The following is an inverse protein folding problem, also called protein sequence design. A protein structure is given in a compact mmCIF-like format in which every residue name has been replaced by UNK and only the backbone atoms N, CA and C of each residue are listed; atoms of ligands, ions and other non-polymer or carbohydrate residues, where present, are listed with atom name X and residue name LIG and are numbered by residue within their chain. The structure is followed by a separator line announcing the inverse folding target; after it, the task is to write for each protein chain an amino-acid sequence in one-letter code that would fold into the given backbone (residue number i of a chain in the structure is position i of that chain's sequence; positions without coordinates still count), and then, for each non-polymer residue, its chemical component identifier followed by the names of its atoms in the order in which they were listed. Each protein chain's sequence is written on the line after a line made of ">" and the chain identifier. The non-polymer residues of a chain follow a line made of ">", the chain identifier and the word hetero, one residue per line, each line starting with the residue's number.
data_IF_034036560586
#
_entry.id   IF_034036560586
#
_cell.length_a   1.000
_cell.length_b   1.000
_cell.length_c   1.000
_cell.angle_alpha   90.00
_cell.angle_beta   90.00
_cell.angle_gamma   90.00
#
_symmetry.space_group_name_H-M   'P 1'
#
loop_
_entity.id
_entity.type
_entity.pdbx_description
1 polymer ?
#
# COMPACT_ATOMS: atom_id res chain seq x y z
N UNK A 1 32.79 -5.79 -5.02
CA UNK A 1 32.21 -6.69 -6.41
C UNK A 1 32.13 -7.73 -6.02
N UNK A 2 30.57 -8.62 -5.02
CA UNK A 2 30.56 -9.72 -4.95
C UNK A 2 30.39 -10.41 -6.27
N UNK A 3 31.23 -11.29 -6.26
CA UNK A 3 31.25 -12.34 -7.51
C UNK A 3 30.09 -13.61 -6.76
N UNK A 4 28.75 -12.92 -7.86
CA UNK A 4 28.28 -14.20 -7.43
C UNK A 4 28.36 -15.63 -8.87
N UNK A 5 29.27 -15.68 -9.45
CA UNK A 5 29.53 -16.46 -10.27
C UNK A 5 30.94 -17.08 -10.41
N UNK A 6 31.66 -17.99 -9.91
CA UNK A 6 32.72 -18.42 -9.85
C UNK A 6 33.33 -19.78 -10.80
N UNK A 7 33.87 -19.75 -10.80
CA UNK A 7 34.88 -20.96 -11.93
C UNK A 7 35.10 -20.56 -13.10
N UNK A 8 35.75 -21.94 -14.08
CA UNK A 8 36.28 -21.41 -15.43
C UNK A 8 34.95 -22.62 -16.25
N UNK A 9 35.47 -22.30 -17.04
CA UNK A 9 35.04 -23.46 -18.19
C UNK A 9 35.28 -24.71 -18.18
N UNK A 10 36.87 -24.89 -17.81
CA UNK A 10 37.51 -26.36 -17.56
C UNK A 10 37.07 -26.88 -16.41
N UNK A 11 36.67 -26.02 -15.25
CA UNK A 11 36.52 -26.54 -13.96
C UNK A 11 34.61 -26.67 -13.29
N UNK A 12 34.03 -25.93 -14.77
CA UNK A 12 32.92 -25.74 -14.03
C UNK A 12 32.54 -24.62 -13.49
N UNK A 13 31.16 -23.90 -14.27
CA UNK A 13 30.71 -22.38 -13.68
C UNK A 13 29.65 -22.69 -12.25
N UNK A 14 29.77 -21.89 -11.22
CA UNK A 14 28.96 -22.07 -10.47
C UNK A 14 28.38 -20.60 -10.26
N UNK A 15 26.93 -20.94 -9.93
CA UNK A 15 26.63 -19.37 -9.32
C UNK A 15 25.77 -19.73 -8.43
N UNK A 16 26.09 -18.81 -7.54
CA UNK A 16 25.66 -18.57 -5.83
C UNK A 16 25.03 -17.18 -6.36
N UNK A 17 23.20 -17.18 -5.70
CA UNK A 17 22.42 -15.82 -5.40
C UNK A 17 22.50 -15.68 -3.96
N UNK A 18 23.06 -14.61 -3.13
CA UNK A 18 22.86 -14.62 -1.83
C UNK A 18 20.94 -14.61 -1.68
N UNK A 19 20.83 -15.00 -0.50
CA UNK A 19 19.12 -14.86 0.18
C UNK A 19 18.04 -13.59 -0.18
N UNK A 20 18.97 -12.08 0.28
CA UNK A 20 18.67 -11.31 -0.01
C UNK A 20 18.33 -10.59 -1.46
N UNK A 21 18.73 -11.37 -2.80
CA UNK A 21 19.17 -11.22 -3.88
C UNK A 21 18.09 -12.16 -4.76
N UNK A 22 16.55 -13.02 -4.32
CA UNK A 22 15.87 -13.72 -4.66
C UNK A 22 15.03 -12.74 -5.07
N UNK A 23 14.21 -13.04 -5.85
CA UNK A 23 13.71 -12.38 -6.75
C UNK A 23 12.47 -12.22 -5.87
N UNK A 24 11.78 -10.97 -6.08
CA UNK A 24 10.10 -11.08 -5.70
C UNK A 24 8.96 -11.67 -6.44
N UNK A 25 9.17 -11.75 -7.82
CA UNK A 25 8.76 -12.71 -8.89
C UNK A 25 9.34 -13.79 -9.23
N UNK A 26 9.04 -15.13 -9.66
CA UNK A 26 10.05 -16.04 -10.28
C UNK A 26 10.44 -15.92 -11.28
N UNK A 27 11.68 -15.87 -11.72
CA UNK A 27 12.59 -15.63 -13.11
C UNK A 27 12.95 -16.66 -13.45
N UNK A 28 13.23 -17.01 -14.91
CA UNK A 28 13.84 -17.61 -15.63
C UNK A 28 15.28 -17.03 -16.88
N UNK A 29 16.19 -17.65 -16.66
CA UNK A 29 17.48 -17.50 -17.87
C UNK A 29 18.00 -18.37 -18.58
N UNK A 30 18.64 -18.39 -19.29
CA UNK A 30 19.46 -19.30 -20.30
C UNK A 30 21.01 -19.15 -20.35
N UNK A 31 21.52 -19.81 -19.73
CA UNK A 31 23.54 -20.14 -19.99
C UNK A 31 23.56 -21.34 -20.65
N UNK A 32 24.88 -21.08 -21.03
CA UNK A 32 25.17 -22.64 -22.05
C UNK A 32 26.43 -22.84 -22.88
N UNK A 33 26.63 -23.80 -23.31
CA UNK A 33 28.64 -23.47 -23.84
C UNK A 33 28.25 -23.41 -25.12
N UNK A 34 28.98 -23.26 -26.01
CA UNK A 34 29.22 -23.49 -27.97
C UNK A 34 30.57 -23.82 -28.07
N UNK A 35 30.38 -24.80 -28.98
CA UNK A 35 31.54 -25.33 -29.46
C UNK A 35 31.40 -25.68 -31.09
N UNK A 36 31.70 -24.34 -31.84
CA UNK A 36 31.37 -24.42 -32.99
C UNK A 36 29.69 -23.68 -33.52
N UNK A 37 29.54 -24.93 -34.09
CA UNK A 37 28.11 -24.56 -34.11
C UNK A 37 26.92 -25.50 -33.40
N UNK A 38 27.46 -26.54 -32.56
CA UNK A 38 26.68 -27.00 -31.39
C UNK A 38 27.17 -26.36 -30.44
N UNK A 39 25.50 -26.35 -29.81
CA UNK A 39 25.17 -25.17 -28.33
C UNK A 39 24.25 -26.42 -27.80
N UNK A 40 24.78 -26.64 -26.27
CA UNK A 40 24.39 -27.13 -25.31
C UNK A 40 23.00 -25.76 -24.36
N UNK A 41 22.00 -25.25 -24.02
CA UNK A 41 21.56 -25.09 -23.13
C UNK A 41 21.07 -25.33 -22.27
N UNK A 42 21.09 -24.95 -21.05
CA UNK A 42 20.52 -25.16 -19.51
C UNK A 42 19.58 -23.66 -19.48
N UNK A 43 18.19 -24.19 -18.95
CA UNK A 43 17.55 -22.88 -18.86
C UNK A 43 17.61 -23.05 -17.33
N UNK A 44 17.74 -22.17 -16.21
CA UNK A 44 17.76 -21.74 -15.16
C UNK A 44 16.44 -20.84 -14.91
N UNK A 45 15.55 -21.85 -13.89
CA UNK A 45 14.60 -21.35 -13.20
C UNK A 45 15.19 -20.90 -11.55
N UNK A 46 14.71 -19.54 -11.25
CA UNK A 46 14.65 -18.88 -9.96
C UNK A 46 13.54 -18.81 -9.51
N UNK A 47 13.22 -19.38 -8.16
CA UNK A 47 12.22 -19.24 -7.55
C UNK A 47 12.27 -17.77 -6.71
N UNK A 48 11.17 -17.04 -6.86
CA UNK A 48 10.79 -15.70 -6.31
C UNK A 48 11.33 -16.22 -4.47
N UNK A 49 11.58 -15.86 -3.74
CA UNK A 49 11.24 -15.17 -2.45
C UNK A 49 10.29 -15.38 -2.11
N UNK A 50 9.73 -15.93 -0.42
CA UNK A 50 8.36 -15.94 0.51
C UNK A 50 8.69 -14.54 1.01
N UNK A 51 7.23 -13.83 1.15
CA UNK A 51 6.94 -12.62 1.56
C UNK A 51 6.76 -12.65 2.97
N UNK A 52 7.50 -11.60 3.59
CA UNK A 52 8.44 -11.86 4.56
C UNK A 52 7.89 -10.73 6.10
N UNK A 53 7.99 -10.54 6.98
CA UNK A 53 8.77 -9.69 8.02
C UNK A 53 9.71 -10.12 8.62
N UNK A 54 10.84 -8.77 8.68
CA UNK A 54 12.01 -9.00 9.12
C UNK A 54 12.42 -7.46 10.21
N UNK A 55 12.47 -7.40 10.85
CA UNK A 55 11.99 -6.33 11.97
C UNK A 55 10.85 -5.79 11.50
N UNK A 56 10.49 -3.89 10.98
CA UNK A 56 10.32 -3.43 11.10
C UNK A 56 9.53 -3.34 9.51
N UNK A 57 10.32 -4.07 8.73
CA UNK A 57 10.40 -4.29 7.02
C UNK A 57 9.43 -4.98 6.45
N UNK A 58 8.26 -5.01 6.18
CA UNK A 58 7.32 -5.94 5.16
C UNK A 58 8.30 -6.21 3.87
N UNK A 59 8.63 -7.60 3.83
CA UNK A 59 9.23 -7.59 2.53
C UNK A 59 8.18 -8.43 1.25
N UNK A 60 7.24 -7.65 0.55
CA UNK A 60 6.42 -8.56 0.08
C UNK A 60 7.18 -9.02 -1.56
N UNK A 61 6.77 -10.28 -1.67
CA UNK A 61 6.89 -10.81 -3.12
C UNK A 61 5.63 -12.06 -3.45
N UNK A 62 5.56 -12.18 -4.88
CA UNK A 62 4.39 -12.83 -5.19
C UNK A 62 4.64 -14.34 -5.88
N UNK A 63 4.52 -14.94 -4.74
CA UNK A 63 5.08 -16.42 -4.85
C UNK A 63 3.06 -16.88 -4.97
N UNK A 64 2.90 -16.25 -3.85
CA UNK A 64 1.10 -16.58 -3.43
C UNK A 64 1.05 -15.58 -2.49
N UNK A 65 -0.63 -15.92 -2.47
CA UNK A 65 -1.35 -14.07 -1.73
C UNK A 65 -1.34 -14.86 -0.40
N UNK A 66 -1.20 -13.84 0.28
CA UNK A 66 -0.50 -14.06 2.05
C UNK A 66 -0.85 -13.26 2.63
N UNK A 67 -1.08 -13.10 3.95
CA UNK A 67 -1.39 -12.03 5.42
C UNK A 67 -0.25 -12.19 5.93
N UNK A 68 1.14 -11.09 6.35
CA UNK A 68 1.56 -11.19 6.76
C UNK A 68 1.64 -10.85 8.78
N UNK A 69 2.57 -11.18 9.51
CA UNK A 69 2.54 -11.28 10.79
C UNK A 69 2.25 -9.72 10.76
N UNK A 70 1.21 -9.06 11.99
CA UNK A 70 1.86 -7.83 11.99
C UNK A 70 2.82 -7.37 12.64
N UNK A 71 3.12 -5.98 12.21
CA UNK A 71 4.12 -5.43 12.21
C UNK A 71 3.73 -4.39 13.52
N UNK A 72 4.05 -3.93 15.16
CA UNK A 72 3.59 -3.28 16.00
C UNK A 72 4.48 -1.95 15.92
N UNK A 73 3.58 -0.78 15.98
CA UNK A 73 4.39 0.67 16.02
C UNK A 73 3.76 1.20 17.08
N UNK A 74 4.91 1.47 17.85
CA UNK A 74 4.84 2.45 19.49
C UNK A 74 5.85 3.53 19.27
N UNK A 75 5.60 4.19 20.34
CA UNK A 75 6.72 5.62 20.26
C UNK A 75 7.93 5.75 20.27
N UNK A 76 8.33 4.14 20.66
CA UNK A 76 10.05 3.59 20.89
C UNK A 76 10.31 2.95 19.29
N UNK A 77 9.23 2.72 18.76
CA UNK A 77 10.28 1.67 17.99
C UNK A 77 8.39 2.30 16.28
N UNK A 78 8.70 3.15 15.59
CA UNK A 78 7.59 4.24 15.11
C UNK A 78 7.69 4.46 13.59
N UNK A 79 8.49 3.57 13.38
CA UNK A 79 8.94 3.36 12.01
C UNK A 79 8.01 1.38 11.39
N UNK A 80 7.87 1.84 10.27
CA UNK A 80 7.22 0.74 9.57
C UNK A 80 8.04 0.52 8.14
N UNK A 81 8.20 -0.08 7.13
CA UNK A 81 8.81 -0.07 5.86
C UNK A 81 8.06 -1.16 5.09
N UNK A 82 7.53 -0.78 4.23
CA UNK A 82 6.88 -1.71 2.61
C UNK A 82 7.18 -1.58 1.67
N UNK A 83 8.25 -2.87 1.34
CA UNK A 83 8.73 -3.14 -0.12
C UNK A 83 7.96 -3.80 -1.07
N UNK A 84 6.91 -3.32 -1.90
CA UNK A 84 6.83 -4.37 -2.87
C UNK A 84 7.73 -4.38 -3.49
N UNK A 85 8.91 -3.51 -4.37
CA UNK A 85 9.91 -3.62 -5.13
C UNK A 85 9.37 -3.68 -6.68
N UNK A 86 10.31 -3.42 -7.53
CA UNK A 86 9.73 -3.07 -8.96
C UNK A 86 8.82 -3.87 -9.78
N UNK A 87 8.51 -5.41 -9.05
CA UNK A 87 7.84 -6.09 -9.47
C UNK A 87 5.88 -6.22 -8.91
N UNK A 88 5.41 -5.14 -8.13
CA UNK A 88 4.61 -4.68 -7.73
C UNK A 88 4.30 -3.43 -7.30
N UNK A 89 3.08 -2.92 -6.82
CA UNK A 89 2.14 -1.69 -6.12
C UNK A 89 1.88 -1.88 -5.26
N UNK A 90 1.80 -0.96 -4.30
CA UNK A 90 1.15 -0.66 -2.46
C UNK A 90 -0.33 -0.19 -2.57
N UNK A 91 -0.77 -0.91 -2.11
CA UNK A 91 -2.00 -0.72 -1.83
C UNK A 91 -2.82 0.21 -0.67
N UNK A 92 -3.19 1.02 -0.12
CA UNK A 92 -4.28 1.71 -1.13
C UNK A 92 -3.45 1.93 -2.39
N UNK A 93 -4.06 2.67 -3.77
CA UNK A 93 -2.87 3.06 -4.45
C UNK A 93 -2.66 4.69 -3.93
N UNK A 94 -3.60 5.56 -3.39
CA UNK A 94 -2.51 6.73 -2.66
C UNK A 94 -2.56 5.85 -1.15
N UNK A 95 -1.39 5.14 -0.70
CA UNK A 95 -0.86 4.52 0.45
C UNK A 95 -0.36 5.74 1.26
N UNK A 96 -0.03 6.61 0.50
CA UNK A 96 1.08 7.77 1.42
C UNK A 96 -0.33 8.58 2.22
N UNK A 97 -1.65 9.07 1.74
CA UNK A 97 -2.47 9.74 2.52
C UNK A 97 -3.51 8.73 3.08
N UNK A 98 -3.54 7.36 2.42
CA UNK A 98 -4.88 6.84 3.29
C UNK A 98 -4.12 5.01 3.54
N UNK A 99 -5.06 4.55 4.19
CA UNK A 99 -4.77 3.64 4.45
C UNK A 99 -5.95 2.56 4.64
N UNK A 100 -6.54 1.02 4.48
CA UNK A 100 -7.14 0.44 4.67
C UNK A 100 -7.79 0.11 5.35
N UNK A 101 -8.86 0.20 6.30
CA UNK A 101 -9.66 -0.78 7.61
C UNK A 101 -9.69 -2.03 7.77
N UNK A 102 -10.11 -2.58 6.33
CA UNK A 102 -10.55 -3.36 6.14
C UNK A 102 -9.88 -4.45 4.55
N UNK A 103 -9.98 -5.84 4.47
CA UNK A 103 -9.01 -6.08 3.30
C UNK A 103 -9.91 -6.05 2.15
N UNK A 104 -11.11 -7.06 2.45
CA UNK A 104 -11.55 -7.68 1.09
C UNK A 104 -11.93 -6.96 -0.07
N UNK A 105 -11.81 -5.27 0.32
CA UNK A 105 -12.01 -4.73 -0.86
C UNK A 105 -11.26 -3.05 -0.79
N UNK A 106 -10.20 -3.42 0.19
CA UNK A 106 -9.64 -2.15 0.89
C UNK A 106 -10.51 -1.26 1.37
N UNK A 107 -10.89 -0.83 2.19
CA UNK A 107 -12.19 0.54 2.53
C UNK A 107 -11.06 1.56 3.37
N UNK A 108 -10.72 2.24 2.25
CA UNK A 108 -9.70 3.35 2.30
C UNK A 108 -10.21 4.87 3.24
N UNK A 109 -9.21 4.76 4.12
CA UNK A 109 -9.37 5.68 5.62
C UNK A 109 -8.16 6.59 5.53
N UNK A 110 -8.61 8.27 5.48
CA UNK A 110 -7.22 8.60 5.80
C UNK A 110 -6.77 8.67 6.59
N UNK A 111 -5.20 8.72 7.18
CA UNK A 111 -4.64 8.53 8.37
C UNK A 111 -4.52 9.47 9.56
N UNK A 112 -5.10 10.89 8.79
CA UNK A 112 -5.48 11.77 9.73
C UNK A 112 -7.14 11.25 11.25
N UNK A 113 -7.57 10.58 10.41
CA UNK A 113 -8.81 9.39 11.17
C UNK A 113 -7.98 8.72 12.34
N UNK A 114 -6.65 8.19 12.24
CA UNK A 114 -6.18 7.44 12.87
C UNK A 114 -4.68 8.40 13.78
N UNK A 115 -4.30 9.30 13.23
CA UNK A 115 -3.31 10.07 13.38
C UNK A 115 -3.28 11.44 13.63
N UNK A 116 -3.52 12.56 14.49
CA UNK A 116 -3.91 14.04 14.66
C UNK A 116 -3.29 14.82 13.98
N UNK A 117 -1.98 14.82 13.38
CA UNK A 117 -1.30 15.47 12.94
C UNK A 117 -0.77 15.21 11.98
N UNK A 118 -1.56 14.01 11.06
CA UNK A 118 -0.83 13.52 9.80
C UNK A 118 -0.51 14.49 8.96
N UNK A 119 0.57 13.98 8.39
CA UNK A 119 1.21 14.66 7.07
C UNK A 119 1.83 13.74 6.25
N UNK A 120 2.04 13.86 5.16
CA UNK A 120 2.37 13.06 3.88
C UNK A 120 4.09 13.23 4.20
N UNK A 121 4.31 14.04 5.18
CA UNK A 121 5.61 13.73 5.50
C UNK A 121 6.29 12.59 6.41
N UNK A 122 5.74 12.10 7.27
CA UNK A 122 5.71 10.73 7.66
C UNK A 122 6.14 10.00 6.41
N UNK A 123 5.86 9.50 5.59
CA UNK A 123 6.29 8.78 4.32
C UNK A 123 7.45 9.74 4.00
N UNK A 124 8.32 8.20 3.65
CA UNK A 124 9.69 8.86 2.87
C UNK A 124 9.63 7.37 1.90
N UNK A 125 10.40 7.86 0.49
CA UNK A 125 10.48 6.71 -0.44
C UNK A 125 9.52 6.13 -0.98
N UNK A 126 9.72 5.02 -2.07
CA UNK A 126 8.72 4.88 -2.83
C UNK A 126 8.33 3.66 -2.52
N UNK A 127 7.22 2.85 -2.39
CA UNK A 127 6.59 1.06 -2.30
C UNK A 127 7.65 0.42 -3.60
N UNK A 128 7.56 0.29 -4.26
CA UNK A 128 7.86 0.06 -5.70
C UNK A 128 9.33 -0.20 -6.27
N UNK A 129 9.83 0.92 -5.27
CA UNK A 129 11.26 1.09 -4.90
C UNK A 129 12.10 -0.62 -4.50
N UNK A 130 13.53 -0.37 -4.54
CA UNK A 130 13.90 -1.69 -4.32
C UNK A 130 14.14 -1.11 -2.46
N UNK A 131 14.38 -0.01 -2.14
CA UNK A 131 14.43 0.46 -0.68
C UNK A 131 12.57 0.30 0.30
N UNK A 132 11.98 0.17 -0.36
CA UNK A 132 10.58 0.19 -0.39
C UNK A 132 10.22 2.04 -0.01
N UNK A 133 8.89 1.89 1.14
CA UNK A 133 8.54 3.63 1.78
C UNK A 133 8.45 3.00 2.84
N UNK A 134 8.67 4.46 3.73
CA UNK A 134 8.88 3.70 5.12
C UNK A 134 7.42 5.26 5.52
N UNK A 135 6.89 4.62 6.87
CA UNK A 135 6.04 5.45 7.51
C UNK A 135 6.94 5.53 8.56
N UNK A 136 6.81 7.06 9.13
CA UNK A 136 7.39 7.09 10.51
C UNK A 136 7.01 8.22 11.31
N UNK A 137 5.77 7.67 12.57
CA UNK A 137 5.14 8.17 13.32
C UNK A 137 5.94 9.23 14.21
N UNK A 138 5.71 10.41 14.16
CA UNK A 138 6.33 11.49 15.69
C UNK A 138 5.58 10.97 16.85
N UNK A 139 6.40 10.72 18.01
CA UNK A 139 6.24 10.58 19.50
C UNK A 139 4.69 10.73 19.66
N UNK A 140 4.65 12.30 19.67
CA UNK A 140 3.26 13.49 20.19
C UNK A 140 1.87 12.90 18.70
N UNK A 141 2.00 12.13 18.14
CA UNK A 141 1.46 11.97 16.98
C UNK A 141 0.32 10.17 17.05
N UNK A 142 0.81 10.13 17.97
CA UNK A 142 0.29 8.48 18.42
C UNK A 142 -1.16 8.51 18.13
N UNK A 143 -1.99 7.96 18.50
CA UNK A 143 -3.45 7.79 18.75
C UNK A 143 -3.70 7.58 20.20
N UNK A 144 -4.72 7.94 20.81
CA UNK A 144 -4.94 7.83 22.14
C UNK A 144 -5.78 6.09 22.46
N UNK A 145 -6.08 5.41 21.35
CA UNK A 145 -6.74 4.55 21.38
C UNK A 145 -6.00 3.46 20.79
N UNK A 146 -5.52 2.68 20.62
CA UNK A 146 -4.79 1.28 19.64
C UNK A 146 -5.97 1.04 18.50
N UNK A 147 -5.05 1.14 17.71
CA UNK A 147 -5.67 0.88 16.14
C UNK A 147 -4.83 -0.03 15.64
N UNK A 148 -5.92 -0.10 14.37
CA UNK A 148 -4.73 -1.47 13.07
C UNK A 148 -5.15 -0.86 11.88
N UNK A 149 -4.18 -0.62 11.01
CA UNK A 149 -4.22 0.04 9.82
C UNK A 149 -3.76 -1.28 8.72
N UNK A 150 -4.17 -1.18 7.64
CA UNK A 150 -3.74 -2.54 6.35
C UNK A 150 -3.28 -1.59 5.09
N UNK A 151 -2.39 -2.26 4.85
CA UNK A 151 -1.26 -1.80 3.59
C UNK A 151 -0.91 -2.91 3.16
N UNK A 152 -0.21 -2.80 2.17
CA UNK A 152 0.40 -4.18 1.34
C UNK A 152 0.72 -3.76 0.19
N UNK A 153 0.80 -5.08 -0.88
CA UNK A 153 1.42 -4.84 -2.12
C UNK A 153 0.63 -5.87 -3.27
N UNK A 154 0.29 -5.62 -4.70
CA UNK A 154 -0.61 -6.61 -5.57
C UNK A 154 1.10 -6.37 -6.39
N UNK A 155 0.99 -7.71 -6.57
CA UNK A 155 2.00 -8.08 -7.91
C UNK A 155 1.48 -8.63 -9.00
N UNK A 156 1.76 -8.87 -10.33
CA UNK A 156 1.04 -9.42 -11.57
C UNK A 156 1.64 -10.82 -12.18
N UNK A 157 2.47 -11.81 -11.24
CA UNK A 157 3.08 -12.44 -12.44
C UNK A 157 2.38 -13.34 -13.03
N UNK A 158 2.34 -13.42 -14.49
CA UNK A 158 2.16 -14.49 -15.36
C UNK A 158 0.83 -13.75 -15.22
N UNK A 159 0.06 -12.91 -15.23
CA UNK A 159 -0.85 -12.38 -15.32
C UNK A 159 -2.15 -12.51 -14.28
N UNK A 160 -1.53 -13.19 -13.44
CA UNK A 160 -2.13 -13.12 -12.17
C UNK A 160 -2.02 -12.21 -11.14
N UNK A 161 -2.69 -11.69 -10.40
CA UNK A 161 -3.15 -11.02 -9.46
C UNK A 161 -2.66 -11.58 -8.11
N UNK A 162 -1.38 -11.14 -6.82
CA UNK A 162 -0.89 -12.06 -6.10
C UNK A 162 -1.02 -10.73 -5.20
N UNK A 163 -1.37 -10.89 -3.60
CA UNK A 163 -1.88 -9.63 -2.71
C UNK A 163 -0.92 -10.11 -1.39
N UNK A 164 0.04 -9.51 -1.35
CA UNK A 164 0.97 -9.45 0.24
C UNK A 164 0.32 -8.43 1.05
N UNK A 165 -0.50 -8.64 2.01
CA UNK A 165 -1.08 -8.09 2.76
C UNK A 165 -0.28 -7.85 4.51
N UNK A 166 -0.21 -6.54 4.50
CA UNK A 166 0.52 -6.25 6.07
C UNK A 166 -0.34 -5.37 6.95
N UNK A 167 -0.87 -6.21 7.91
CA UNK A 167 -1.04 -4.99 8.73
C UNK A 167 -0.14 -4.60 9.73
N UNK A 168 -0.82 -3.45 10.38
CA UNK A 168 0.17 -2.43 11.12
C UNK A 168 0.01 -2.02 12.53
N UNK A 169 -0.33 -2.77 13.69
CA UNK A 169 -0.80 -2.61 14.96
C UNK A 169 -0.06 -1.50 15.46
N UNK A 170 -1.24 -0.19 15.75
CA UNK A 170 -0.84 1.07 16.42
C UNK A 170 -0.84 1.08 17.98
N UNK A 171 0.12 1.08 18.49
CA UNK A 171 -0.46 1.14 20.18
C UNK A 171 -0.64 2.57 20.39
N UNK A 172 -1.36 2.95 21.94
CA UNK A 172 -2.16 3.97 22.10
C UNK A 172 -0.87 4.30 23.09
N UNK A 173 -0.60 5.85 22.78
CA UNK A 173 -0.22 6.83 24.09
C UNK A 173 -1.10 7.44 24.89
N UNK A 174 -0.87 6.99 26.28
CA UNK A 174 -2.16 7.83 26.76
C UNK A 174 -1.74 8.96 27.11
N UNK A 175 -3.22 9.91 26.69
CA UNK A 175 -2.99 11.21 26.94
C UNK A 175 -2.24 11.78 28.36
N UNK A 176 -1.31 13.10 28.60
CA UNK A 176 -1.63 13.25 29.73
C UNK A 176 -2.13 13.88 30.11
N UNK A 177 -2.53 13.07 31.86
CA UNK A 177 -4.22 13.33 32.61
C UNK A 177 -3.56 15.19 32.79
N UNK A 178 -4.47 15.75 31.97
CA UNK A 178 -4.02 17.38 32.52
C UNK A 178 -3.52 18.39 32.55
N UNK A 179 -3.34 19.08 31.53
CA UNK A 179 -2.86 20.73 32.18
C UNK A 179 -4.43 20.80 32.35
N UNK A 180 -5.02 20.63 33.41
CA UNK A 180 -6.36 21.41 33.93
C UNK A 180 -6.96 21.56 35.30
N UNK A 181 -6.10 22.42 36.04
CA UNK A 181 -6.03 22.72 37.62
C UNK A 181 -6.06 24.60 37.38
N UNK A 182 -6.72 25.12 37.01
CA UNK A 182 -6.81 26.38 37.46
C UNK A 182 -8.33 26.40 38.95
N UNK A 183 -7.95 26.58 39.84
CA UNK A 183 -8.49 26.73 41.40
C UNK A 183 -8.86 27.51 41.47
N UNK A 184 -9.90 28.56 41.25
CA UNK A 184 -10.71 30.18 41.20
C UNK A 184 -11.95 29.97 41.60
N UNK A 185 -12.19 29.11 42.62
CA UNK A 185 -13.37 29.52 43.47
C UNK A 185 -13.74 30.95 43.72
N UNK A 186 -14.68 31.69 43.83
CA UNK A 186 -15.78 32.95 43.76
C UNK A 186 -16.91 32.80 43.73
N UNK A 187 -17.69 32.62 45.01
CA UNK A 187 -18.94 32.70 45.04
C UNK A 187 -19.90 33.69 44.95
N UNK A 188 -20.44 34.09 44.47
CA UNK A 188 -22.20 35.11 44.57
C UNK A 188 -22.77 35.05 43.87
N UNK A 189 -23.99 35.89 44.29
CA UNK A 189 -25.52 35.07 44.81
C UNK A 189 -26.56 35.26 43.51
N UNK A 190 -27.59 34.92 44.00
CA UNK A 190 -29.37 34.73 43.53
C UNK A 190 -29.94 36.27 43.15
N UNK A 191 -30.20 36.48 43.01
CA UNK A 191 -31.59 37.00 42.87
C UNK A 191 -32.31 37.13 41.71
N UNK A 192 -33.80 36.78 41.94
CA UNK A 192 -35.12 36.96 41.38
C UNK A 192 -36.01 38.05 40.96
N UNK A 193 -37.04 37.77 40.22
CA UNK A 193 -37.95 38.59 39.73
C UNK A 193 -37.69 39.40 38.33
N UNK A 194 -38.74 39.54 37.68
CA UNK A 194 -40.30 39.30 37.40
C UNK A 194 -41.06 39.24 36.56
N UNK A 195 -42.19 38.54 35.94
CA UNK A 195 -42.96 38.60 34.98
C UNK A 195 -43.71 39.52 34.48
N UNK A 196 -43.98 39.20 33.05
CA UNK A 196 -45.37 39.63 32.00
C UNK A 196 -45.70 39.39 30.89
N UNK A 197 -46.74 38.96 30.61
CA UNK A 197 -47.90 38.48 29.59
C UNK A 197 -48.12 39.40 28.32
N UNK A 198 -48.23 38.69 27.27
CA UNK A 198 -48.99 39.45 26.21
C UNK A 198 -48.93 38.69 24.65
N UNK A 199 -50.45 38.54 25.28
CA UNK A 199 -51.02 37.71 23.44
C UNK A 199 -51.28 38.54 22.58
N UNK A 200 -50.95 38.12 21.20
CA UNK A 200 -52.25 38.41 20.39
C UNK A 200 -51.23 37.21 19.13
N UNK A 201 -51.97 35.86 18.89
CA UNK A 201 -53.51 35.66 18.27
C UNK A 201 -52.74 35.75 16.32
N UNK A 202 -53.19 35.01 15.77
CA UNK A 202 -53.77 34.44 14.70
C UNK A 202 -52.92 34.86 13.24
N UNK A 203 -52.93 34.60 11.85
CA UNK A 203 -53.81 33.52 11.62
C UNK A 203 -53.02 33.30 10.13
N UNK A 204 -53.60 31.80 9.71
CA UNK A 204 -53.49 31.79 7.86
C UNK A 204 -52.11 30.76 7.30
N UNK A 205 -53.46 29.59 7.19
CA UNK A 205 -52.93 28.85 6.20
C UNK A 205 -53.30 28.77 5.11
N UNK A 206 -53.45 27.76 3.39
CA UNK A 206 -53.03 28.10 2.14
C UNK A 206 -53.85 28.64 1.07
N UNK A 207 -53.68 28.45 0.19
CA UNK A 207 -52.97 27.32 -0.91
C UNK A 207 -52.45 27.18 -2.13
N UNK A 208 -52.42 26.19 -2.46
CA UNK A 208 -52.31 25.10 -3.39
C UNK A 208 -51.60 26.09 -5.24
N UNK A 209 -50.93 24.94 -5.93
CA UNK A 209 -51.67 24.39 -7.12
C UNK A 209 -50.82 25.27 -8.12
N UNK A 210 -49.81 24.11 -9.25
CA UNK A 210 -50.09 24.33 -10.67
C UNK A 210 -48.56 24.38 -11.64
N UNK A 211 -48.39 22.87 -11.82
CA UNK A 211 -48.16 23.10 -13.44
C UNK A 211 -46.95 23.71 -13.92
N UNK A 212 -46.19 23.22 -14.85
CA UNK A 212 -45.96 23.48 -16.73
C UNK A 212 -44.29 23.93 -16.82
N UNK A 213 -43.52 22.76 -17.83
CA UNK A 213 -42.40 22.97 -18.73
C UNK A 213 -41.31 22.79 -18.79
N UNK A 214 -41.09 21.76 -19.93
CA UNK A 214 -40.13 21.23 -20.55
C UNK A 214 -38.68 22.03 -20.87
N UNK A 215 -37.47 21.55 -20.66
CA UNK A 215 -36.75 21.12 -22.13
C UNK A 215 -35.32 20.77 -21.94
N UNK A 216 -35.49 19.39 -21.96
CA UNK A 216 -33.91 18.92 -23.49
C UNK A 216 -32.72 19.00 -22.64
N UNK A 217 -32.09 17.74 -22.84
CA UNK A 217 -30.40 17.41 -22.67
C UNK A 217 -29.85 16.14 -22.38
N UNK A 218 -30.61 14.95 -23.72
CA UNK A 218 -29.80 14.17 -24.18
C UNK A 218 -28.52 13.16 -23.01
N UNK A 219 -29.50 12.22 -22.38
CA UNK A 219 -28.48 10.89 -22.16
C UNK A 219 -27.79 10.06 -23.69
N UNK A 220 -27.23 9.86 -23.83
CA UNK A 220 -26.36 8.45 -24.95
C UNK A 220 -26.16 7.81 -23.84
N UNK A 221 -26.36 6.53 -24.10
CA UNK A 221 -26.15 5.22 -23.52
C UNK A 221 -25.63 4.43 -25.35
N UNK A 222 -24.44 3.78 -24.94
CA UNK A 222 -23.91 2.70 -25.63
C UNK A 222 -23.47 1.60 -25.53
N UNK A 223 -24.34 0.74 -25.35
CA UNK A 223 -23.86 -0.43 -24.63
C UNK A 223 -23.95 -1.63 -25.83
N UNK A 224 -22.11 -1.98 -25.65
CA UNK A 224 -21.43 -2.91 -26.61
C UNK A 224 -21.81 -4.35 -26.93
N UNK A 225 -22.08 -5.04 -27.75
CA UNK A 225 -22.24 -6.49 -27.81
C UNK A 225 -21.66 -6.87 -29.04
N UNK A 226 -20.70 -8.05 -28.78
CA UNK A 226 -20.51 -9.30 -30.09
C UNK A 226 -19.31 -9.43 -30.98
N UNK A 227 -18.54 -9.81 -30.21
CA UNK A 227 -18.00 -11.55 -30.68
C UNK A 227 -16.85 -10.98 -32.20
N UNK A 228 -15.52 -12.02 -32.32
CA UNK A 228 -14.69 -13.19 -32.74
C UNK A 228 -13.97 -12.05 -33.58
N UNK A 229 -12.56 -12.62 -33.18
CA UNK A 229 -11.42 -12.58 -34.01
C UNK A 229 -9.91 -13.18 -33.10
N UNK A 230 -9.42 -14.26 -33.38
CA UNK A 230 -8.31 -14.89 -33.46
C UNK A 230 -7.00 -14.25 -33.81
N UNK A 231 -6.38 -13.91 -33.77
CA UNK A 231 -4.84 -14.83 -34.07
C UNK A 231 -3.83 -14.20 -33.24
N UNK A 232 -2.95 -14.92 -33.15
CA UNK A 232 -1.68 -15.11 -31.81
C UNK A 232 -0.50 -14.34 -32.84
N UNK A 233 0.14 -13.74 -31.37
CA UNK A 233 1.77 -12.93 -31.72
C UNK A 233 2.26 -13.18 -30.56
N UNK A 234 2.88 -14.11 -29.86
CA UNK A 234 4.24 -14.35 -29.37
C UNK A 234 5.16 -13.26 -29.81
N UNK A 235 5.22 -12.21 -28.84
CA UNK A 235 6.88 -11.16 -29.21
C UNK A 235 7.51 -10.91 -27.55
N UNK A 236 7.74 -11.88 -27.19
CA UNK A 236 8.50 -11.67 -25.71
C UNK A 236 9.87 -11.33 -26.13
N UNK A 237 10.69 -10.25 -26.39
CA UNK A 237 11.59 -9.93 -26.57
C UNK A 237 12.48 -10.15 -25.34
N UNK A 238 13.24 -11.66 -24.76
CA UNK A 238 13.92 -11.39 -23.26
C UNK A 238 14.93 -10.93 -23.60
N UNK A 239 15.54 -10.20 -22.75
CA UNK A 239 17.10 -9.01 -22.52
C UNK A 239 18.11 -10.69 -22.51
N UNK A 240 18.96 -10.19 -23.81
CA UNK A 240 19.68 -10.94 -23.80
C UNK A 240 20.86 -10.15 -23.32
N UNK A 241 21.42 -10.86 -22.29
CA UNK A 241 22.74 -10.29 -21.30
C UNK A 241 24.27 -10.48 -22.29
N UNK A 242 23.99 -9.58 -23.41
CA UNK A 242 25.57 -9.67 -24.04
C UNK A 242 26.17 -9.33 -23.27
N UNK A 243 26.55 -10.03 -22.26
CA UNK A 243 28.13 -9.27 -21.86
C UNK A 243 29.32 -9.76 -22.74
N UNK A 244 29.60 -8.90 -23.21
CA UNK A 244 31.22 -9.02 -24.17
C UNK A 244 32.29 -9.07 -22.94
N UNK A 245 32.87 -11.01 -22.33
CA UNK A 245 33.88 -10.57 -21.52
C UNK A 245 34.96 -11.10 -22.53
N UNK A 246 35.41 -9.81 -23.07
CA UNK A 246 36.86 -10.67 -23.76
C UNK A 246 37.91 -10.55 -22.57
N UNK A 247 38.38 -11.82 -22.58
CA UNK A 247 39.48 -12.41 -21.31
C UNK A 247 40.68 -12.19 -22.11
N UNK A 248 41.76 -11.37 -22.07
CA UNK A 248 42.96 -11.65 -22.34
C UNK A 248 43.62 -12.44 -21.47
#
# INVERSE_FOLDING_TARGET
>A
TKEWVTGTLQQGIRITIPDEHYPATSKAFRVGCKAGKNVCLLNVYVQSRESEVIGQVAHCAYSSNVRLRPITVNPENNGVTLICGPDGKAFPDDYMNHHCTELDECKERPYSAVFPGFSSSFWTGEASGVAGATLTIPKDQFPSTAQTIYLGCTGHPDDKQVTCVVPVNIEEVAKPAGAGSNPGGGSQPDQSSEKRDGEQVNKGKPPTGGSGGATTGKQNASQNAKDKGETGGENGDSPVLRGDAKLT
#
